data_IF_849698326567
#
_entry.id   IF_849698326567
#
_cell.length_a   1.000
_cell.length_b   1.000
_cell.length_c   1.000
_cell.angle_alpha   90.00
_cell.angle_beta   90.00
_cell.angle_gamma   90.00
#
_symmetry.space_group_name_H-M   'P 1'
#
loop_
_entity.id
_entity.type
_entity.pdbx_description
1 polymer ?
#
# COMPACT_ATOMS: atom_id res chain seq x y z
N UNK A 1 1.05 -11.40 -19.87
CA UNK A 1 0.35 -10.25 -18.28
C UNK A 1 -0.93 -10.84 -18.14
N UNK A 2 -0.98 -11.08 -16.27
CA UNK A 2 -1.64 -12.02 -15.92
C UNK A 2 -3.24 -11.33 -15.99
N UNK A 3 -3.63 -10.18 -16.24
CA UNK A 3 -4.77 -9.29 -16.03
C UNK A 3 -5.03 -9.61 -17.42
N UNK A 4 -4.02 -9.50 -18.46
CA UNK A 4 -4.49 -9.43 -19.92
C UNK A 4 -5.48 -11.01 -20.28
N UNK A 5 -4.21 -11.62 -19.96
CA UNK A 5 -5.19 -13.11 -20.36
C UNK A 5 -6.26 -13.59 -19.60
N UNK A 6 -7.00 -12.66 -18.54
CA UNK A 6 -8.49 -12.83 -18.31
C UNK A 6 -9.36 -13.07 -19.24
N UNK A 7 -8.84 -12.15 -20.52
CA UNK A 7 -9.45 -11.63 -21.73
C UNK A 7 -10.99 -10.70 -21.02
N UNK A 8 -10.53 -9.68 -20.47
CA UNK A 8 -11.38 -8.47 -20.39
C UNK A 8 -12.01 -8.12 -21.33
N UNK A 9 -13.16 -7.30 -21.70
CA UNK A 9 -13.44 -6.70 -23.11
C UNK A 9 -12.53 -5.30 -23.13
N UNK A 10 -12.09 -4.87 -22.10
CA UNK A 10 -11.45 -3.43 -22.34
C UNK A 10 -10.43 -3.72 -20.96
N UNK A 11 -9.31 -3.19 -21.52
CA UNK A 11 -7.94 -3.02 -20.24
C UNK A 11 -7.60 -1.32 -20.53
N UNK A 12 -8.06 -0.68 -19.88
CA UNK A 12 -7.34 1.25 -19.70
C UNK A 12 -6.35 0.79 -18.29
N UNK A 13 -5.26 1.13 -19.09
CA UNK A 13 -4.03 2.05 -17.67
C UNK A 13 -3.49 3.31 -17.91
N UNK A 14 -3.81 4.05 -16.86
CA UNK A 14 -3.58 6.01 -16.76
C UNK A 14 -2.17 5.86 -16.30
N UNK A 15 -1.19 6.01 -17.28
CA UNK A 15 0.28 5.87 -17.02
C UNK A 15 0.66 7.78 -17.62
N UNK A 16 1.06 8.55 -16.77
CA UNK A 16 1.84 9.43 -17.12
C UNK A 16 3.09 9.65 -17.53
N UNK A 17 4.14 8.43 -17.27
CA UNK A 17 5.65 8.68 -17.50
C UNK A 17 5.73 7.91 -19.09
N UNK A 18 6.30 8.90 -19.99
CA UNK A 18 6.56 8.27 -21.32
C UNK A 18 7.49 7.22 -21.47
N UNK A 19 8.48 6.68 -20.86
CA UNK A 19 9.38 5.83 -20.72
C UNK A 19 8.54 4.48 -20.20
N UNK A 20 7.58 4.41 -19.19
CA UNK A 20 6.81 3.81 -18.32
C UNK A 20 5.60 3.17 -20.07
N UNK A 21 5.35 3.81 -19.98
CA UNK A 21 4.44 3.50 -21.72
C UNK A 21 5.00 2.70 -22.64
N UNK A 22 6.24 3.32 -23.09
CA UNK A 22 6.60 2.39 -24.13
C UNK A 22 6.83 1.11 -22.98
N UNK A 23 6.99 0.93 -21.94
CA UNK A 23 7.41 -0.20 -21.62
C UNK A 23 6.61 -1.62 -21.77
N UNK A 24 5.48 -0.71 -21.10
CA UNK A 24 3.54 -0.97 -21.25
C UNK A 24 3.72 -1.84 -22.75
N UNK A 25 3.91 -0.84 -23.60
CA UNK A 25 3.42 -0.76 -24.98
C UNK A 25 4.47 -2.27 -25.33
N UNK A 26 5.94 -2.24 -25.36
CA UNK A 26 6.46 -3.49 -25.65
C UNK A 26 6.15 -4.76 -24.91
N UNK A 27 5.87 -4.48 -23.42
CA UNK A 27 4.96 -5.92 -23.17
C UNK A 27 4.02 -6.05 -23.52
N UNK A 28 3.32 -5.40 -24.23
CA UNK A 28 2.08 -5.84 -24.64
C UNK A 28 1.81 -6.58 -26.09
N UNK A 29 2.79 -5.79 -26.62
CA UNK A 29 3.49 -6.28 -27.99
C UNK A 29 3.54 -7.56 -28.29
N UNK A 30 3.83 -8.82 -27.66
CA UNK A 30 3.58 -10.13 -27.60
C UNK A 30 2.38 -10.57 -27.20
N UNK A 31 1.54 -10.28 -26.26
CA UNK A 31 0.83 -10.41 -25.47
C UNK A 31 -0.56 -10.52 -26.66
N UNK A 32 -1.26 -12.37 -26.81
CA UNK A 32 -2.10 -12.20 -27.72
C UNK A 32 -3.43 -11.47 -27.57
N UNK A 33 -4.05 -10.52 -28.03
CA UNK A 33 -4.88 -9.99 -27.98
C UNK A 33 -6.03 -10.46 -28.42
N UNK A 34 -6.89 -11.15 -27.74
CA UNK A 34 -7.79 -12.09 -27.91
C UNK A 34 -9.45 -10.94 -28.33
N UNK A 35 -9.15 -10.16 -28.73
CA UNK A 35 -10.75 -9.11 -28.81
C UNK A 35 -10.44 -8.00 -27.85
N UNK A 36 -9.62 -8.04 -26.95
CA UNK A 36 -9.81 -6.89 -25.89
C UNK A 36 -9.37 -6.02 -26.45
N UNK A 37 -10.12 -5.07 -26.42
CA UNK A 37 -9.45 -3.18 -26.20
C UNK A 37 -8.61 -2.72 -25.43
N UNK A 38 -7.42 -2.72 -25.66
CA UNK A 38 -6.02 -1.92 -24.83
C UNK A 38 -6.17 -0.77 -25.25
N UNK A 39 -5.78 0.65 -24.14
CA UNK A 39 -5.90 1.57 -24.23
C UNK A 39 -4.92 2.10 -23.06
N UNK A 40 -3.40 2.66 -23.28
CA UNK A 40 -2.91 3.43 -22.48
C UNK A 40 -2.97 5.07 -22.71
N UNK A 41 -3.67 5.34 -21.34
CA UNK A 41 -4.07 7.55 -21.46
C UNK A 41 -2.55 7.63 -20.78
N UNK A 42 -1.96 8.71 -21.53
CA UNK A 42 -1.19 9.78 -21.14
C UNK A 42 -1.64 10.34 -20.20
N UNK A 43 -1.85 10.64 -19.23
CA UNK A 43 -2.33 11.00 -18.16
C UNK A 43 -2.19 11.19 -16.48
N UNK A 44 -1.65 11.72 -16.07
CA UNK A 44 -1.93 11.85 -14.31
C UNK A 44 -3.50 11.25 -14.03
N UNK A 45 -3.28 10.93 -12.91
CA UNK A 45 -4.65 10.44 -12.48
C UNK A 45 -5.74 11.58 -11.72
N UNK A 46 -5.22 12.88 -11.44
CA UNK A 46 -5.59 13.92 -11.14
C UNK A 46 -6.12 14.62 -12.47
N UNK A 47 -5.34 14.33 -13.71
CA UNK A 47 -6.30 14.52 -14.76
C UNK A 47 -7.08 13.81 -15.31
N UNK A 48 -6.92 12.61 -15.35
CA UNK A 48 -7.52 11.91 -16.05
C UNK A 48 -9.29 11.73 -15.55
N UNK A 49 -10.40 11.99 -16.68
CA UNK A 49 -11.51 11.97 -16.30
C UNK A 49 -12.33 11.20 -17.51
N UNK A 50 -13.57 10.28 -17.07
CA UNK A 50 -13.92 9.02 -17.77
C UNK A 50 -15.50 9.25 -17.36
N UNK A 51 -16.32 8.80 -18.64
CA UNK A 51 -17.45 8.69 -18.28
C UNK A 51 -17.69 7.35 -18.38
N UNK A 52 -16.30 6.35 -18.94
CA UNK A 52 -16.59 4.95 -18.69
C UNK A 52 -16.39 4.52 -17.14
N UNK A 53 -17.61 3.49 -16.42
CA UNK A 53 -16.67 2.91 -15.11
C UNK A 53 -16.39 1.23 -15.58
N UNK A 54 -15.72 0.40 -14.71
CA UNK A 54 -14.76 -0.56 -14.92
C UNK A 54 -15.87 -1.06 -13.72
N UNK A 55 -16.11 -3.06 -13.76
CA UNK A 55 -15.73 -3.70 -13.02
C UNK A 55 -14.70 -3.80 -12.17
N UNK A 56 -13.92 -3.88 -12.79
CA UNK A 56 -12.73 -3.81 -11.74
C UNK A 56 -11.63 -2.51 -11.90
N UNK A 57 -11.56 -2.14 -10.65
CA UNK A 57 -10.30 -0.79 -10.70
C UNK A 57 -9.22 -0.81 -9.92
N UNK A 58 -7.99 -0.93 -9.97
CA UNK A 58 -6.90 -1.31 -10.15
C UNK A 58 -6.04 0.33 -8.92
N UNK A 59 -5.85 0.63 -7.82
CA UNK A 59 -5.06 1.70 -6.95
C UNK A 59 -3.96 0.92 -6.11
N UNK A 60 -2.90 0.53 -6.61
CA UNK A 60 -1.92 -0.30 -6.10
C UNK A 60 -0.68 0.59 -5.75
N UNK A 61 -0.29 0.24 -4.86
CA UNK A 61 1.05 1.41 -4.35
C UNK A 61 1.50 2.98 -4.71
N UNK A 62 -0.12 3.80 -5.07
CA UNK A 62 -0.24 4.92 -5.20
C UNK A 62 -0.73 6.02 -4.08
N UNK A 63 -1.60 5.89 -3.76
CA UNK A 63 -2.93 6.33 -3.08
C UNK A 63 -1.99 7.14 -1.66
N UNK A 64 -0.31 5.44 -0.87
CA UNK A 64 0.55 6.03 0.21
C UNK A 64 1.78 7.12 -0.51
N UNK A 65 1.71 8.38 0.26
CA UNK A 65 2.63 9.16 0.39
C UNK A 65 1.71 10.63 -0.76
N UNK A 66 0.45 10.18 -0.79
CA UNK A 66 0.13 11.47 -1.37
C UNK A 66 -0.81 12.43 -0.64
N UNK A 67 -0.51 14.23 -0.67
CA UNK A 67 -1.01 15.12 0.29
C UNK A 67 -2.82 14.64 0.45
N UNK A 68 -3.36 13.98 -0.05
CA UNK A 68 -5.02 14.46 0.09
C UNK A 68 -5.19 12.47 -0.72
N UNK A 69 -4.78 11.74 0.08
CA UNK A 69 -5.40 10.52 -0.35
C UNK A 69 -6.60 9.59 -0.61
N UNK A 70 -7.56 10.66 0.39
CA UNK A 70 -9.16 10.56 0.58
C UNK A 70 -10.07 11.12 -0.82
N UNK A 71 -9.39 11.99 -0.90
CA UNK A 71 -9.26 12.36 -2.07
C UNK A 71 -9.40 11.72 -3.87
N UNK A 72 -8.75 11.32 -3.70
CA UNK A 72 -8.02 10.61 -4.54
C UNK A 72 -8.65 9.14 -4.80
N UNK A 73 -8.61 8.87 -3.42
CA UNK A 73 -9.35 7.23 -3.24
C UNK A 73 -11.03 7.97 -3.82
N UNK A 74 -11.63 8.72 -3.81
CA UNK A 74 -12.92 9.34 -4.08
C UNK A 74 -12.76 8.88 -5.57
N UNK A 75 -12.12 9.75 -6.18
CA UNK A 75 -11.90 9.89 -7.44
C UNK A 75 -11.99 8.52 -8.36
N UNK A 76 -10.86 7.81 -7.50
CA UNK A 76 -10.48 6.26 -7.99
C UNK A 76 -12.11 5.26 -7.91
N UNK A 77 -12.67 5.94 -6.58
CA UNK A 77 -14.10 4.49 -6.76
C UNK A 77 -15.55 5.12 -7.48
N UNK A 78 -15.05 6.52 -7.96
CA UNK A 78 -15.91 6.68 -8.89
C UNK A 78 -15.79 6.43 -10.38
N UNK A 79 -14.81 5.70 -10.39
CA UNK A 79 -14.54 4.92 -12.09
C UNK A 79 -15.26 3.92 -11.71
N UNK A 80 -15.64 2.85 -10.46
CA UNK A 80 -16.19 1.75 -10.56
C UNK A 80 -17.27 1.49 -11.07
N UNK A 81 -18.11 0.73 -11.94
CA UNK A 81 -19.17 0.63 -12.32
C UNK A 81 -20.49 -0.26 -10.74
N UNK A 82 -21.74 -0.31 -11.01
CA UNK A 82 -22.70 -0.80 -9.84
C UNK A 82 -21.54 -2.82 -9.55
N UNK A 83 -21.55 -2.79 -8.27
CA UNK A 83 -20.95 -3.84 -8.39
C UNK A 83 -19.80 -4.60 -8.66
N UNK A 84 -19.20 -3.43 -9.32
CA UNK A 84 -17.77 -3.60 -9.73
C UNK A 84 -16.77 -3.75 -8.63
N UNK A 85 -15.64 -4.16 -8.49
CA UNK A 85 -14.36 -4.05 -7.26
C UNK A 85 -13.59 -3.03 -7.57
N UNK A 86 -13.20 -2.36 -6.27
CA UNK A 86 -12.26 -1.46 -6.24
C UNK A 86 -10.65 -2.36 -5.44
N UNK A 87 -9.98 -2.48 -6.00
CA UNK A 87 -8.59 -2.71 -5.11
C UNK A 87 -7.47 -1.65 -4.95
N UNK A 88 -7.24 -1.57 -3.21
CA UNK A 88 -6.25 -0.22 -3.17
C UNK A 88 -5.20 -1.75 -2.07
N UNK A 89 -4.09 -0.49 -2.47
CA UNK A 89 -3.42 -0.85 -1.26
C UNK A 89 -2.85 0.27 -0.09
N UNK A 90 -2.97 -0.51 1.23
CA UNK A 90 -3.10 0.55 2.72
C UNK A 90 -2.07 -0.05 3.27
N UNK A 91 -1.13 0.95 3.88
CA UNK A 91 -0.26 0.71 4.87
C UNK A 91 -0.69 1.32 6.30
N UNK A 92 -0.79 0.95 7.09
CA UNK A 92 -0.51 0.82 8.74
C UNK A 92 0.69 1.09 9.52
N UNK A 93 0.70 1.92 10.77
CA UNK A 93 1.79 2.03 11.30
C UNK A 93 2.67 0.69 12.20
N UNK A 94 1.68 -0.13 12.46
CA UNK A 94 2.15 -1.69 13.05
C UNK A 94 2.99 -2.03 11.24
N UNK A 95 1.99 -2.75 10.49
CA UNK A 95 2.92 -2.62 9.19
C UNK A 95 3.94 -2.56 8.61
N UNK A 96 4.35 -1.08 8.96
CA UNK A 96 5.16 -0.64 8.26
C UNK A 96 6.55 0.35 9.38
N UNK A 97 6.05 -0.91 10.82
CA UNK A 97 7.18 -0.58 12.18
C UNK A 97 8.74 -0.83 11.63
N UNK A 98 8.26 -2.39 10.96
CA UNK A 98 10.57 -2.93 10.75
C UNK A 98 10.74 -2.13 9.64
N UNK A 99 10.02 -1.48 8.43
CA UNK A 99 10.47 -0.31 7.63
C UNK A 99 11.08 0.61 8.29
N UNK A 100 10.46 1.26 9.12
CA UNK A 100 10.19 2.46 9.46
C UNK A 100 12.05 2.09 10.23
N UNK A 101 11.95 1.20 11.02
CA UNK A 101 13.31 0.66 11.76
C UNK A 101 14.61 0.57 10.74
N UNK A 102 14.35 0.28 9.50
CA UNK A 102 14.75 -0.07 8.67
C UNK A 102 15.20 1.08 8.42
N UNK A 103 14.56 2.11 8.00
CA UNK A 103 15.11 3.77 7.88
C UNK A 103 15.72 4.38 8.72
N UNK A 104 15.06 3.69 9.99
CA UNK A 104 16.32 4.78 11.11
C UNK A 104 17.63 4.34 11.13
N UNK A 105 17.98 2.81 10.78
CA UNK A 105 19.24 2.20 10.39
C UNK A 105 20.08 2.91 9.05
N UNK A 106 19.07 3.18 8.31
CA UNK A 106 19.56 3.58 6.81
C UNK A 106 19.95 5.39 7.13
N UNK A 107 19.26 5.99 7.95
CA UNK A 107 19.77 7.40 8.35
C UNK A 107 20.56 7.47 9.57
N UNK A 108 21.62 6.00 9.90
CA UNK A 108 22.25 6.63 10.74
C UNK A 108 23.60 6.17 10.00
N UNK A 109 22.92 5.52 8.62
CA UNK A 109 24.56 5.02 7.95
C UNK A 109 24.84 5.85 7.11
N UNK A 110 23.99 6.68 6.76
CA UNK A 110 24.30 7.91 5.68
C UNK A 110 25.05 8.83 6.18
N UNK A 111 26.04 9.04 5.32
CA UNK A 111 27.44 9.52 5.59
C UNK A 111 27.23 11.15 4.56
N UNK A 112 26.94 11.97 5.64
CA UNK A 112 26.86 13.63 4.96
C UNK A 112 27.90 14.08 3.54
N UNK A 113 29.16 13.45 3.82
CA UNK A 113 30.57 13.70 3.09
C UNK A 113 30.45 12.83 1.72
N UNK A 114 29.74 11.82 1.77
CA UNK A 114 29.25 11.02 0.36
C UNK A 114 28.11 11.64 -0.98
N UNK A 115 27.75 11.02 -1.61
CA UNK A 115 27.30 11.90 -2.11
C UNK A 115 25.75 10.87 -2.36
N UNK A 116 24.47 11.16 -2.84
CA UNK A 116 23.20 10.68 -2.36
C UNK A 116 23.91 8.88 -3.28
N UNK A 117 24.33 9.24 -4.32
CA UNK A 117 24.46 7.90 -5.53
C UNK A 117 25.56 7.24 -4.43
N UNK A 118 26.77 7.15 -4.02
CA UNK A 118 27.94 6.43 -3.22
C UNK A 118 26.99 6.58 -1.73
N UNK A 119 26.27 7.02 -1.10
CA UNK A 119 25.33 6.71 0.01
C UNK A 119 24.36 5.69 -0.58
N UNK A 120 23.75 5.94 -1.52
CA UNK A 120 21.88 4.92 -2.28
C UNK A 120 23.08 3.24 -2.42
N UNK A 121 23.84 3.40 -3.22
CA UNK A 121 25.24 1.88 -3.13
C UNK A 121 25.72 1.42 -2.33
N UNK A 122 25.75 2.11 -1.25
CA UNK A 122 26.36 1.69 0.39
C UNK A 122 24.81 1.33 0.85
N UNK A 123 24.12 1.86 1.24
CA UNK A 123 22.62 1.34 1.72
C UNK A 123 22.42 -0.32 0.95
N UNK A 124 22.66 -0.32 -0.59
CA UNK A 124 22.33 -1.34 -0.88
C UNK A 124 23.29 -2.90 -0.54
N UNK A 125 24.32 -2.34 -0.85
CA UNK A 125 25.05 -3.71 -0.37
C UNK A 125 25.01 -4.07 1.11
N UNK A 126 24.26 -2.67 2.43
CA UNK A 126 24.16 -3.16 3.57
C UNK A 126 22.72 -4.12 3.33
N UNK A 127 21.81 -4.10 2.96
CA UNK A 127 20.16 -4.37 2.63
C UNK A 127 19.75 -5.63 1.36
N UNK A 128 20.86 -5.65 0.48
CA UNK A 128 20.63 -7.16 -0.42
C UNK A 128 20.51 -8.37 0.48
N UNK A 129 21.29 -8.52 1.18
CA UNK A 129 21.76 -9.79 1.43
C UNK A 129 20.17 -9.96 2.26
N UNK A 130 19.57 -9.07 2.63
CA UNK A 130 18.34 -9.39 3.66
C UNK A 130 17.36 -9.41 2.57
N UNK A 131 17.38 -8.81 1.33
CA UNK A 131 16.41 -8.99 0.31
C UNK A 131 16.08 -9.76 -0.48
N UNK A 132 17.42 -10.37 -0.68
CA UNK A 132 17.53 -11.49 -2.09
C UNK A 132 17.34 -13.01 -0.92
N UNK A 133 16.89 -12.79 0.49
CA UNK A 133 15.92 -14.00 0.91
C UNK A 133 14.70 -13.87 1.04
N UNK A 134 13.67 -12.75 0.53
CA UNK A 134 12.54 -12.87 0.23
C UNK A 134 12.22 -13.44 -1.18
N UNK A 135 11.28 -14.23 -1.22
CA UNK A 135 10.65 -15.21 -2.35
C UNK A 135 9.81 -13.76 -2.63
N UNK A 136 9.84 -13.97 -4.14
CA UNK A 136 8.89 -13.66 -5.15
C UNK A 136 9.04 -11.69 -5.18
N UNK A 137 10.21 -11.13 -5.12
CA UNK A 137 10.88 -9.59 -4.85
C UNK A 137 10.55 -9.19 -6.82
N UNK A 138 10.16 -8.66 -6.80
CA UNK A 138 10.00 -8.15 -8.69
C UNK A 138 10.89 -6.42 -8.35
N UNK A 139 11.04 -5.94 -7.47
CA UNK A 139 11.79 -5.01 -7.32
C UNK A 139 13.46 -4.96 -7.29
N UNK A 140 14.64 -4.20 -7.65
CA UNK A 140 15.65 -4.50 -7.65
C UNK A 140 15.87 -4.21 -6.33
N UNK A 141 17.16 -4.48 -5.66
CA UNK A 141 17.35 -3.82 -3.83
C UNK A 141 17.86 -2.21 -4.01
N UNK A 142 18.74 -2.48 -5.23
CA UNK A 142 18.63 -0.63 -5.40
C UNK A 142 17.05 0.34 -5.17
N UNK A 143 16.59 -0.11 -5.91
CA UNK A 143 15.65 0.66 -5.91
C UNK A 143 14.52 0.53 -5.16
N UNK A 144 14.04 -0.47 -4.17
CA UNK A 144 13.78 -0.78 -2.98
C UNK A 144 14.55 0.49 -2.13
N UNK A 145 15.43 0.18 -2.08
CA UNK A 145 16.45 1.17 -0.83
C UNK A 145 15.77 2.71 -1.50
N UNK A 146 16.17 3.33 -2.61
CA UNK A 146 15.44 4.34 -3.01
C UNK A 146 14.45 4.46 -2.27
N UNK A 147 13.14 3.98 -2.29
CA UNK A 147 12.29 4.38 -2.38
C UNK A 147 12.02 4.27 -0.93
N UNK A 148 12.59 3.17 -0.08
CA UNK A 148 11.88 2.67 1.11
C UNK A 148 12.86 3.69 2.05
N UNK A 149 14.04 3.81 2.26
CA UNK A 149 14.88 4.10 3.20
C UNK A 149 15.37 5.57 2.68
N UNK A 150 15.67 6.69 1.26
CA UNK A 150 16.27 7.21 0.53
C UNK A 150 15.05 8.48 0.69
N UNK A 151 13.91 8.04 -0.24
CA UNK A 151 12.67 8.89 -0.69
C UNK A 151 12.23 9.39 0.24
N UNK A 152 12.10 10.70 0.78
CA UNK A 152 11.31 11.62 1.59
C UNK A 152 10.00 11.05 1.60
N UNK A 153 9.42 10.83 0.88
CA UNK A 153 7.72 10.71 0.37
C UNK A 153 7.24 9.20 0.80
N UNK A 154 7.34 9.23 1.80
CA UNK A 154 6.98 7.88 2.66
C UNK A 154 5.87 7.97 4.01
N UNK A 155 4.68 8.23 3.11
CA UNK A 155 3.43 8.62 4.30
C UNK A 155 2.87 7.22 4.19
N UNK A 156 1.82 7.53 5.05
CA UNK A 156 0.71 6.08 5.21
C UNK A 156 -0.79 6.83 4.50
N UNK A 157 -1.47 5.75 4.14
CA UNK A 157 -2.58 5.94 3.82
C UNK A 157 -3.17 4.43 4.49
N UNK A 158 -3.94 4.60 5.45
CA UNK A 158 -4.12 3.49 6.57
C UNK A 158 -5.31 3.08 6.20
N UNK A 159 -5.75 1.51 6.70
CA UNK A 159 -6.88 0.54 5.78
C UNK A 159 -8.17 1.32 6.63
N UNK A 160 -8.65 1.85 7.85
CA UNK A 160 -9.32 2.36 8.24
C UNK A 160 -9.92 3.51 7.79
N UNK A 161 -8.96 4.53 7.40
CA UNK A 161 -9.15 5.69 6.53
C UNK A 161 -9.98 5.31 5.36
N UNK A 162 -9.42 4.28 4.70
CA UNK A 162 -10.04 3.83 3.65
C UNK A 162 -11.67 3.53 3.75
N UNK A 163 -11.37 2.89 4.71
CA UNK A 163 -12.87 2.35 4.90
C UNK A 163 -13.96 3.52 5.42
N UNK A 164 -13.38 4.26 6.22
CA UNK A 164 -14.85 5.17 6.51
C UNK A 164 -14.59 6.25 5.76
N UNK A 165 -13.73 6.04 4.61
CA UNK A 165 -13.94 7.20 2.94
C UNK A 165 -15.00 6.76 2.31
N UNK A 166 -15.31 5.28 2.49
CA UNK A 166 -16.09 4.70 1.44
C UNK A 166 -16.94 3.68 2.05
N UNK A 167 -17.62 4.40 3.29
CA UNK A 167 -18.23 3.43 3.49
C UNK A 167 -19.45 3.04 3.41
N UNK A 168 -19.93 4.33 3.07
CA UNK A 168 -21.60 4.11 2.20
C UNK A 168 -21.74 3.73 0.86
N UNK A 169 -20.93 3.68 0.39
CA UNK A 169 -20.86 3.12 -1.25
C UNK A 169 -19.83 1.79 -1.37
N UNK A 170 -19.25 1.48 -0.55
CA UNK A 170 -18.46 -0.03 -0.72
C UNK A 170 -18.42 -0.52 0.64
N UNK A 171 -18.69 -1.64 0.37
CA UNK A 171 -18.36 -2.63 1.33
C UNK A 171 -17.01 -3.45 1.47
N UNK A 172 -16.30 -3.86 2.50
CA UNK A 172 -14.84 -4.88 2.36
C UNK A 172 -15.52 -5.65 2.12
N UNK A 173 -14.57 -5.96 1.02
CA UNK A 173 -14.98 -7.85 -0.16
C UNK A 173 -13.42 -8.73 0.69
N UNK A 174 -12.77 -8.42 0.35
CA UNK A 174 -11.40 -8.95 1.37
C UNK A 174 -10.49 -7.98 1.40
N UNK A 175 -9.22 -9.07 1.59
CA UNK A 175 -7.76 -8.37 2.10
C UNK A 175 -6.62 -9.67 1.27
N UNK A 176 -5.84 -8.67 1.34
CA UNK A 176 -3.95 -9.71 1.53
C UNK A 176 -3.23 -8.92 2.54
N UNK A 177 -3.29 -10.04 3.49
CA UNK A 177 -3.38 -10.99 3.77
C UNK A 177 -4.91 -10.65 4.45
N UNK A 178 -5.38 -12.44 4.35
CA UNK A 178 -6.70 -12.63 4.72
C UNK A 178 -7.26 -12.81 6.24
N UNK A 179 -7.67 -12.03 6.52
CA UNK A 179 -8.04 -12.29 8.23
C UNK A 179 -9.72 -12.09 8.42
N UNK A 180 -10.27 -12.13 7.58
CA UNK A 180 -11.88 -11.71 7.96
C UNK A 180 -12.31 -13.31 7.71
N UNK A 181 -13.13 -13.09 9.06
CA UNK A 181 -13.88 -14.73 9.38
C UNK A 181 -15.47 -14.17 9.73
N UNK A 182 -16.56 -14.47 9.35
CA UNK A 182 -17.77 -13.92 9.45
C UNK A 182 -18.59 -15.54 9.30
N UNK A 183 -18.88 -16.06 10.96
CA UNK A 183 -19.81 -17.27 10.82
C UNK A 183 -21.43 -17.02 11.44
N UNK A 184 -21.60 -16.20 11.05
CA UNK A 184 -22.95 -15.71 11.22
C UNK A 184 -23.87 -16.27 10.48
N UNK A 185 -25.29 -16.82 10.43
CA UNK A 185 -26.01 -17.77 9.52
C UNK A 185 -26.51 -16.49 8.37
N UNK A 186 -26.26 -16.91 7.19
CA UNK A 186 -26.25 -16.24 5.67
C UNK A 186 -27.77 -15.94 5.99
N UNK A 187 -29.21 -16.16 5.83
CA UNK A 187 -30.01 -15.55 6.30
C UNK A 187 -30.29 -14.49 6.93
N UNK A 188 -29.46 -14.35 7.86
CA UNK A 188 -28.95 -13.34 8.98
C UNK A 188 -28.50 -11.94 8.25
N UNK A 189 -27.70 -12.08 7.02
CA UNK A 189 -27.01 -11.13 6.28
C UNK A 189 -27.61 -10.16 5.43
N UNK A 190 -28.31 -9.44 5.77
CA UNK A 190 -29.28 -8.50 4.79
C UNK A 190 -30.02 -7.25 5.63
N UNK A 191 -30.21 -6.42 5.13
CA UNK A 191 -30.67 -4.91 5.32
C UNK A 191 -29.73 -4.48 6.29
N UNK A 192 -30.01 -4.00 7.66
CA UNK A 192 -29.45 -3.58 8.52
C UNK A 192 -28.77 -4.38 9.65
N UNK A 193 -28.24 -5.73 9.30
CA UNK A 193 -27.69 -6.63 10.06
C UNK A 193 -26.47 -7.18 9.12
N UNK A 194 -26.13 -6.82 7.58
CA UNK A 194 -25.03 -6.90 7.22
C UNK A 194 -23.99 -6.64 7.43
N UNK A 195 -24.02 -5.37 8.26
CA UNK A 195 -22.42 -4.86 8.82
C UNK A 195 -21.15 -5.33 8.86
N UNK A 196 -21.01 -5.48 7.14
CA UNK A 196 -19.77 -6.12 6.84
C UNK A 196 -18.83 -5.21 7.57
N UNK A 197 -18.57 -3.88 7.08
CA UNK A 197 -17.42 -2.69 7.25
C UNK A 197 -17.80 -2.57 8.73
N UNK A 198 -18.51 -2.79 9.69
CA UNK A 198 -18.20 -3.28 11.06
C UNK A 198 -17.40 -4.22 11.48
N UNK A 199 -17.94 -5.14 11.01
CA UNK A 199 -17.16 -6.37 11.38
C UNK A 199 -15.90 -6.76 10.91
N UNK A 200 -15.59 -5.91 9.65
CA UNK A 200 -14.63 -5.99 9.42
C UNK A 200 -13.50 -4.90 10.20
N UNK A 201 -13.71 -3.74 10.64
CA UNK A 201 -13.00 -2.85 11.60
C UNK A 201 -12.71 -3.54 12.70
N UNK A 202 -14.29 -4.23 13.73
CA UNK A 202 -13.76 -5.11 14.60
C UNK A 202 -12.58 -6.52 14.52
N UNK A 203 -12.67 -7.03 13.28
CA UNK A 203 -11.35 -8.27 13.14
C UNK A 203 -9.98 -7.14 12.89
N UNK A 204 -10.18 -6.57 12.03
CA UNK A 204 -8.86 -5.45 11.89
C UNK A 204 -8.21 -4.91 13.20
N UNK A 205 -8.78 -4.67 14.15
CA UNK A 205 -7.92 -3.97 15.46
C UNK A 205 -8.08 -5.30 16.44
N UNK A 206 -8.94 -6.65 16.32
CA UNK A 206 -8.43 -7.98 17.33
C UNK A 206 -6.98 -8.44 16.30
N UNK A 207 -6.91 -8.23 15.40
CA UNK A 207 -5.39 -8.85 14.00
C UNK A 207 -4.38 -7.99 14.15
N UNK A 208 -4.47 -6.61 14.17
CA UNK A 208 -3.42 -5.83 13.54
C UNK A 208 -2.05 -6.41 14.15
N UNK A 209 -1.71 -6.60 15.25
CA UNK A 209 -0.31 -6.72 15.59
C UNK A 209 0.03 -8.25 15.17
N UNK A 210 -0.25 -8.84 13.92
CA UNK A 210 0.11 -9.90 13.61
C UNK A 210 0.45 -9.28 12.05
N UNK A 211 0.25 -8.18 11.52
CA UNK A 211 0.86 -7.21 10.74
C UNK A 211 2.53 -6.79 10.33
N UNK A 212 3.05 -7.34 11.74
CA UNK A 212 4.17 -6.93 12.19
C UNK A 212 5.44 -7.79 11.84
N UNK A 213 4.69 -9.01 11.35
CA UNK A 213 5.75 -10.15 10.77
C UNK A 213 4.53 -11.04 10.05
N UNK A 214 4.78 -11.40 9.02
CA UNK A 214 4.40 -12.33 8.20
C UNK A 214 4.39 -13.82 8.37
N UNK A 215 5.51 -13.97 9.53
CA UNK A 215 6.01 -15.15 9.53
C UNK A 215 5.57 -15.81 10.58
N UNK A 216 4.80 -14.97 11.63
CA UNK A 216 4.21 -15.71 12.60
C UNK A 216 2.44 -15.13 12.44
N UNK A 217 2.12 -15.87 13.25
CA UNK A 217 0.26 -15.82 13.41
C UNK A 217 0.03 -16.12 15.01
N UNK A 218 -0.49 -15.00 15.76
CA UNK A 218 -0.69 -15.23 16.86
C UNK A 218 -2.22 -14.36 17.39
N UNK A 219 -2.50 -15.63 18.29
CA UNK A 219 -4.01 -15.68 18.56
C UNK A 219 -4.45 -14.36 18.67
N UNK A 220 -5.75 -13.75 18.76
CA UNK A 220 -6.36 -12.24 18.81
C UNK A 220 -6.29 -11.81 19.78
N UNK A 221 -6.46 -10.54 20.10
CA UNK A 221 -6.05 -9.48 21.25
C UNK A 221 -7.07 -8.58 21.41
N UNK A 222 -7.24 -8.13 22.79
CA UNK A 222 -8.12 -6.89 22.82
C UNK A 222 -7.96 -5.84 21.70
N UNK A 223 -8.96 -4.99 21.67
CA UNK A 223 -8.90 -3.81 20.31
C UNK A 223 -7.76 -2.74 21.00
N UNK A 224 -8.30 -2.30 22.74
CA UNK A 224 -7.67 -1.70 23.38
C UNK A 224 -5.67 -1.81 23.47
N UNK A 225 -5.34 -3.08 23.50
CA UNK A 225 -3.87 -4.01 23.54
C UNK A 225 -3.36 -3.47 22.35
N UNK A 226 -4.17 -3.72 21.11
CA UNK A 226 -4.01 -3.01 19.78
C UNK A 226 -3.70 -1.96 19.25
N UNK A 227 -4.90 -0.74 20.13
CA UNK A 227 -4.58 0.57 19.52
C UNK A 227 -2.92 1.29 20.46
N UNK A 228 -3.45 0.41 21.73
CA UNK A 228 -1.72 0.37 22.49
C UNK A 228 -0.62 0.41 21.64
N UNK A 229 -0.38 -0.84 21.01
CA UNK A 229 0.60 -1.06 20.24
C UNK A 229 0.99 -0.24 18.73
N UNK A 230 -0.46 -0.17 18.26
CA UNK A 230 -0.34 0.81 17.04
C UNK A 230 -0.22 2.26 17.79
N UNK A 231 -0.09 2.90 18.98
CA UNK A 231 -0.11 4.16 19.36
C UNK A 231 1.63 4.09 19.66
N UNK A 232 2.43 3.11 19.88
CA UNK A 232 3.94 2.62 20.31
C UNK A 232 4.17 2.87 18.83
N UNK A 233 4.22 2.20 17.63
CA UNK A 233 4.65 2.15 16.23
C UNK A 233 4.50 3.68 15.90
N UNK A 234 3.09 4.23 15.53
CA UNK A 234 3.05 5.80 15.17
C UNK A 234 3.98 6.65 15.82
N UNK A 235 4.53 6.37 17.39
CA UNK A 235 5.26 7.53 18.07
C UNK A 235 6.56 7.36 17.37
N UNK A 236 7.35 6.26 17.83
CA UNK A 236 8.08 5.83 17.15
C UNK A 236 8.48 6.31 15.87
N UNK A 237 7.64 6.10 14.75
CA UNK A 237 7.56 6.33 13.27
C UNK A 237 7.57 7.93 13.28
N UNK A 238 7.10 8.86 14.39
CA UNK A 238 6.71 10.24 14.07
C UNK A 238 8.18 10.66 14.78
N UNK A 239 8.70 10.22 15.94
CA UNK A 239 9.93 10.10 16.35
C UNK A 239 11.24 10.14 14.82
N UNK A 240 11.37 9.08 14.34
CA UNK A 240 11.83 8.83 13.46
C UNK A 240 11.99 10.00 12.12
N UNK A 241 10.87 10.27 11.87
CA UNK A 241 10.53 11.73 10.75
C UNK A 241 11.43 12.88 11.63
N UNK A 242 11.39 12.91 12.60
CA UNK A 242 11.57 14.02 12.96
C UNK A 242 13.43 14.01 13.31
N UNK A 243 13.81 12.94 13.95
CA UNK A 243 15.47 12.32 13.25
C UNK A 243 15.84 12.73 11.93
N UNK A 244 14.89 12.49 11.16
CA UNK A 244 15.43 12.38 9.46
C UNK A 244 15.36 13.83 8.86
N UNK A 245 14.86 14.98 9.85
CA UNK A 245 14.39 16.28 9.84
C UNK A 245 16.34 16.78 10.28
N UNK A 246 16.37 17.14 11.84
CA UNK A 246 16.80 16.96 12.98
C UNK A 246 18.06 16.82 13.31
N UNK A 247 18.45 15.24 13.09
CA UNK A 247 19.77 14.68 13.30
C UNK A 247 19.92 14.86 15.02
N UNK A 248 18.61 15.35 15.55
CA UNK A 248 19.37 15.87 17.08
C UNK A 248 19.69 14.03 18.17
N UNK A 249 20.85 14.04 18.85
CA UNK A 249 21.12 12.95 19.40
C UNK A 249 19.88 12.36 20.35
N UNK A 250 19.42 14.01 20.90
CA UNK A 250 18.06 13.50 22.09
C UNK A 250 17.19 13.02 21.59
N UNK A 251 16.47 13.29 19.86
CA UNK A 251 15.50 12.42 19.69
C UNK A 251 15.43 10.81 19.62
N UNK A 252 16.85 10.60 19.34
CA UNK A 252 17.77 9.04 18.96
C UNK A 252 17.02 8.65 20.55
N UNK A 253 17.54 8.59 21.41
CA UNK A 253 17.43 8.47 23.06
C UNK A 253 16.29 7.98 23.41
N UNK A 254 15.37 8.94 22.69
CA UNK A 254 13.33 8.57 22.46
C UNK A 254 13.20 7.42 22.21
N UNK A 255 13.67 6.92 21.05
CA UNK A 255 13.51 5.85 20.45
C UNK A 255 13.79 4.43 20.39
N UNK A 256 14.76 4.54 21.73
CA UNK A 256 15.93 3.51 21.87
C UNK A 256 15.29 2.97 22.99
#
# INVERSE_FOLDING_TARGET
>A
IFTASLEPSCLVLVEPHPEAILDIKNLFANSPNGGMKFEIVPSTLEEYESDQRFDFVFCESLLCGLPTPNKFLRKVADLVDVGGILVVTSMDDISLFPDSLRRLFAQLLIDPDLSEEENLNWLTEVFEPQLSRLNGMTRSAKAWVLDNMINPTWDKHTLMEIIQTLSEEFVVFGTSPHFLVDWRWYKHLYGKNRQVNQRFVEQYWQNVHNFFDYRYVSPVRSRADNERLYQYCDSCRRLIRTFETDQRQLVLSEIL
#
